data_IF_590076435008
#
_entry.id   IF_590076435008
#
_cell.length_a   1.000
_cell.length_b   1.000
_cell.length_c   1.000
_cell.angle_alpha   90.00
_cell.angle_beta   90.00
_cell.angle_gamma   90.00
#
_symmetry.space_group_name_H-M   'P 1'
#
loop_
_entity.id
_entity.type
_entity.pdbx_description
1 polymer ?
#
# COMPACT_ATOMS: atom_id res chain seq x y z
N UNK A 1 -36.31 30.54 -10.38
CA UNK A 1 -35.66 29.58 -8.91
C UNK A 1 -35.23 28.36 -9.88
N UNK A 2 -34.28 27.82 -9.91
CA UNK A 2 -33.84 26.48 -10.28
C UNK A 2 -33.18 26.10 -9.51
N UNK A 3 -33.19 25.14 -8.10
CA UNK A 3 -32.71 24.22 -7.45
C UNK A 3 -31.69 23.44 -7.68
N UNK A 4 -30.53 23.54 -8.48
CA UNK A 4 -29.75 22.32 -9.02
C UNK A 4 -29.55 21.49 -8.08
N UNK A 5 -30.12 20.18 -7.37
CA UNK A 5 -29.61 19.48 -6.47
C UNK A 5 -28.53 18.81 -6.66
N UNK A 6 -26.99 19.35 -5.87
CA UNK A 6 -26.14 18.78 -6.03
C UNK A 6 -25.86 17.56 -5.09
N UNK A 7 -25.84 16.29 -6.10
CA UNK A 7 -25.99 14.92 -5.46
C UNK A 7 -24.76 14.96 -4.37
N UNK A 8 -25.23 14.44 -3.64
CA UNK A 8 -24.09 14.55 -2.46
C UNK A 8 -23.33 12.74 -2.03
N UNK A 9 -22.51 12.09 -3.05
CA UNK A 9 -21.95 11.32 -2.81
C UNK A 9 -20.29 11.29 -3.90
N UNK A 10 -19.33 12.04 -3.50
CA UNK A 10 -18.01 11.80 -3.94
C UNK A 10 -17.59 10.82 -2.76
N UNK A 11 -17.66 9.51 -3.68
CA UNK A 11 -17.13 8.23 -3.02
C UNK A 11 -15.51 8.57 -2.88
N UNK A 12 -15.16 8.84 -2.33
CA UNK A 12 -13.69 9.19 -1.73
C UNK A 12 -12.99 7.87 -1.44
N UNK A 13 -13.06 6.83 -2.59
CA UNK A 13 -12.41 5.61 -2.12
C UNK A 13 -10.73 5.26 -2.60
N UNK A 14 -10.24 6.70 -1.97
CA UNK A 14 -8.46 6.44 -1.99
C UNK A 14 -8.05 5.91 -0.52
N UNK A 15 -7.40 4.72 -0.59
CA UNK A 15 -6.97 4.04 0.08
C UNK A 15 -5.71 4.76 0.14
N UNK A 16 -5.14 5.63 1.62
CA UNK A 16 -3.85 6.06 1.82
C UNK A 16 -3.11 5.89 2.88
N UNK A 17 -1.75 5.90 3.16
CA UNK A 17 -0.78 5.87 4.34
C UNK A 17 -1.29 6.67 4.86
N UNK A 18 -1.63 6.14 6.24
CA UNK A 18 -1.98 7.25 7.64
C UNK A 18 -0.54 7.26 8.10
N UNK A 19 -0.49 8.16 8.50
CA UNK A 19 0.89 9.61 9.67
C UNK A 19 0.35 7.82 10.87
N UNK A 20 1.03 7.88 11.53
CA UNK A 20 0.56 6.99 13.16
C UNK A 20 1.00 8.51 13.83
N UNK A 21 -0.37 8.40 14.24
CA UNK A 21 0.05 9.19 16.04
C UNK A 21 0.71 8.66 16.91
N UNK A 22 1.06 9.39 17.80
CA UNK A 22 1.84 9.12 18.73
C UNK A 22 3.26 8.77 19.03
N UNK A 23 3.90 8.20 17.68
CA UNK A 23 5.17 8.18 17.41
C UNK A 23 5.95 9.32 16.42
N UNK A 24 6.10 10.20 17.35
CA UNK A 24 6.44 11.77 16.31
C UNK A 24 6.80 11.95 15.35
N UNK A 25 5.31 10.99 14.83
CA UNK A 25 5.30 11.14 13.20
C UNK A 25 6.33 10.85 11.82
N UNK A 26 7.36 9.60 12.65
CA UNK A 26 8.24 9.10 11.46
C UNK A 26 7.95 7.92 10.77
N UNK A 27 6.63 7.20 11.02
CA UNK A 27 6.37 6.56 10.52
C UNK A 27 4.88 6.44 9.74
N UNK A 28 4.76 5.27 8.74
CA UNK A 28 3.42 5.91 8.22
C UNK A 28 2.77 4.52 7.60
N UNK A 29 1.68 3.89 7.87
CA UNK A 29 1.01 2.91 7.84
C UNK A 29 0.55 3.00 7.00
N UNK A 30 0.52 1.88 5.61
CA UNK A 30 -0.84 1.55 4.88
C UNK A 30 -1.89 0.72 5.00
N UNK A 31 -1.02 -0.54 5.23
CA UNK A 31 -2.26 -1.78 5.65
C UNK A 31 -1.73 -2.72 6.83
N UNK A 32 -2.03 -3.51 7.32
CA UNK A 32 -2.23 -4.05 8.48
C UNK A 32 -2.75 -5.53 7.97
N UNK A 33 -2.15 -6.69 7.18
CA UNK A 33 -2.67 -7.44 6.91
C UNK A 33 -2.05 -8.82 7.60
N UNK A 34 -3.44 -9.68 7.81
CA UNK A 34 -2.76 -11.14 8.82
C UNK A 34 -2.15 -12.46 8.20
N UNK A 35 -0.99 -12.60 8.42
CA UNK A 35 -0.51 -13.70 7.62
C UNK A 35 -0.18 -14.91 8.68
N UNK A 36 -1.19 -15.81 8.77
CA UNK A 36 -1.18 -17.36 9.90
C UNK A 36 -1.18 -16.89 11.18
N UNK A 37 0.27 -16.39 11.50
CA UNK A 37 1.02 -16.34 12.59
C UNK A 37 1.54 -14.77 13.30
N UNK A 38 1.49 -13.91 12.46
CA UNK A 38 1.56 -12.33 12.30
C UNK A 38 0.82 -11.31 11.82
N UNK A 39 0.58 -9.99 12.15
CA UNK A 39 0.46 -8.94 11.54
C UNK A 39 1.72 -8.68 10.93
N UNK A 40 1.50 -8.64 9.49
CA UNK A 40 2.56 -7.74 8.26
C UNK A 40 1.85 -6.61 8.20
N UNK A 41 2.67 -5.58 8.79
CA UNK A 41 2.45 -4.17 8.09
C UNK A 41 3.32 -3.45 6.91
N UNK A 42 3.07 -3.23 6.32
CA UNK A 42 3.42 -2.12 5.17
C UNK A 42 3.12 -0.69 5.36
N UNK A 43 5.04 -0.44 5.21
CA UNK A 43 4.68 1.11 6.09
C UNK A 43 6.34 1.60 5.24
N UNK A 44 6.25 3.00 5.29
CA UNK A 44 7.70 4.10 5.24
C UNK A 44 7.92 4.71 6.42
N UNK A 45 9.25 4.87 6.86
CA UNK A 45 10.05 5.23 7.71
C UNK A 45 11.08 6.18 7.80
N UNK A 46 11.11 7.35 8.18
CA UNK A 46 12.13 8.02 8.24
C UNK A 46 13.40 7.44 8.76
N UNK A 47 14.91 7.52 7.91
CA UNK A 47 15.29 7.16 7.75
C UNK A 47 16.49 7.24 8.82
N UNK A 48 16.41 8.06 9.43
CA UNK A 48 17.45 9.19 10.74
C UNK A 48 16.62 8.18 11.49
N UNK A 49 15.82 8.46 11.97
CA UNK A 49 15.15 7.68 13.45
C UNK A 49 14.78 5.94 13.33
N UNK A 50 15.86 5.47 14.45
CA UNK A 50 15.52 4.42 15.27
C UNK A 50 14.48 4.02 16.19
N UNK A 51 13.75 3.48 16.13
CA UNK A 51 12.58 3.10 17.07
C UNK A 51 13.51 2.58 18.08
N UNK A 52 13.08 2.83 19.74
CA UNK A 52 14.12 2.22 20.66
C UNK A 52 13.35 1.07 20.95
N UNK A 53 12.34 0.88 21.53
CA UNK A 53 11.35 0.03 21.49
C UNK A 53 9.48 0.21 21.11
N UNK A 54 9.26 -0.39 19.90
CA UNK A 54 8.40 0.08 18.73
C UNK A 54 7.63 -1.40 19.14
N UNK A 55 6.62 -1.31 19.85
CA UNK A 55 6.02 -2.55 20.64
C UNK A 55 4.28 -3.07 19.68
N UNK A 56 3.84 -3.26 19.14
CA UNK A 56 2.34 -3.75 18.72
C UNK A 56 1.20 -4.05 19.70
N UNK A 57 0.36 -3.57 20.05
CA UNK A 57 -1.04 -3.52 20.74
C UNK A 57 -1.95 -4.01 19.82
N UNK A 58 -2.41 -5.55 20.03
CA UNK A 58 -3.33 -6.20 19.28
C UNK A 58 -4.82 -6.31 19.92
N UNK A 59 -5.68 -5.90 19.44
CA UNK A 59 -7.41 -5.69 20.13
C UNK A 59 -8.00 -6.93 19.09
N UNK A 60 -8.56 -7.82 19.95
CA UNK A 60 -9.29 -8.92 19.16
C UNK A 60 -10.76 -8.87 19.21
N UNK A 61 -11.22 -7.72 20.04
CA UNK A 61 -12.54 -7.44 20.03
C UNK A 61 -12.93 -5.93 19.57
N UNK A 62 -14.01 -5.53 19.38
CA UNK A 62 -14.41 -4.33 18.85
C UNK A 62 -14.45 -3.19 19.99
N UNK A 63 -14.19 -3.98 21.23
CA UNK A 63 -13.88 -2.36 22.30
C UNK A 63 -12.89 -2.00 22.18
N UNK A 64 -12.48 -1.25 21.57
CA UNK A 64 -11.03 -1.04 21.81
C UNK A 64 -10.39 -0.57 23.12
N UNK A 65 -11.21 -0.35 23.82
CA UNK A 65 -10.78 0.23 25.41
C UNK A 65 -10.00 -0.60 26.31
N UNK A 66 -9.81 -1.46 25.84
CA UNK A 66 -8.37 -2.53 26.45
C UNK A 66 -7.91 -3.30 25.11
N UNK A 67 -5.89 -2.77 25.75
CA UNK A 67 -5.59 -3.90 24.96
C UNK A 67 -5.58 -5.28 25.12
N UNK A 68 -5.58 -6.20 24.15
CA UNK A 68 -5.82 -7.93 24.75
C UNK A 68 -3.90 -7.88 24.49
N UNK A 69 -3.21 -7.45 23.58
CA UNK A 69 -1.88 -8.06 23.87
C UNK A 69 -0.72 -6.93 23.31
N UNK A 70 0.17 -6.79 24.34
CA UNK A 70 1.39 -6.28 23.73
C UNK A 70 2.48 -6.89 23.11
N UNK A 71 3.22 -6.69 22.38
CA UNK A 71 4.13 -7.45 21.16
C UNK A 71 5.57 -6.73 20.81
N UNK A 72 6.48 -7.19 21.34
CA UNK A 72 7.45 -6.39 20.62
C UNK A 72 7.74 -6.65 18.87
N UNK A 73 7.64 -5.76 18.51
CA UNK A 73 7.92 -5.64 16.83
C UNK A 73 9.23 -5.87 16.13
N UNK A 74 8.98 -6.24 15.20
CA UNK A 74 10.02 -6.67 14.09
C UNK A 74 9.95 -6.00 13.31
N UNK A 75 11.14 -5.23 12.78
CA UNK A 75 11.35 -4.27 11.72
C UNK A 75 12.78 -4.43 10.75
N UNK A 76 11.84 -5.00 9.78
CA UNK A 76 12.58 -4.84 8.61
C UNK A 76 12.75 -3.98 7.26
N UNK A 77 14.31 -3.52 7.44
CA UNK A 77 13.93 -2.41 6.66
C UNK A 77 15.06 -2.80 5.28
N UNK A 78 14.37 -1.85 4.33
CA UNK A 78 15.35 -2.50 2.97
C UNK A 78 16.13 -1.12 2.38
N UNK A 79 17.09 -1.25 1.88
CA UNK A 79 18.42 -1.00 1.77
C UNK A 79 18.13 0.78 1.47
N UNK A 80 18.87 1.53 2.52
CA UNK A 80 19.19 2.73 2.66
C UNK A 80 20.04 3.38 1.83
N UNK A 81 20.10 3.62 0.33
CA UNK A 81 20.62 4.37 0.06
C UNK A 81 20.30 5.52 -0.08
N UNK A 82 20.56 6.55 0.22
CA UNK A 82 20.30 8.23 0.19
C UNK A 82 19.00 8.61 -0.02
N UNK A 83 18.36 8.44 0.97
CA UNK A 83 16.56 9.09 0.67
C UNK A 83 16.62 9.01 2.30
N UNK A 84 15.49 10.23 2.59
CA UNK A 84 15.16 10.87 4.09
C UNK A 84 14.03 9.44 4.52
N UNK A 85 13.23 8.46 3.61
CA UNK A 85 12.55 7.73 3.58
C UNK A 85 12.89 6.33 3.58
N UNK A 86 12.49 5.77 3.98
CA UNK A 86 12.96 3.74 3.63
C UNK A 86 11.61 2.98 3.75
N UNK A 87 11.43 2.47 2.88
CA UNK A 87 10.54 1.10 3.00
C UNK A 87 10.84 0.09 4.33
N UNK A 88 9.75 0.30 5.27
CA UNK A 88 9.66 -0.80 6.60
C UNK A 88 8.67 -1.60 6.45
N UNK A 89 8.68 -2.70 6.84
CA UNK A 89 7.52 -3.68 7.13
C UNK A 89 8.48 -4.54 8.12
N UNK A 90 6.97 -3.59 9.09
CA UNK A 90 6.88 -4.00 10.39
C UNK A 90 5.91 -5.48 10.88
N UNK A 91 6.63 -6.29 11.24
CA UNK A 91 5.74 -7.59 11.72
C UNK A 91 5.53 -7.93 13.35
N UNK A 92 4.32 -7.80 13.64
CA UNK A 92 3.77 -8.00 14.69
C UNK A 92 3.30 -9.31 15.27
N UNK A 93 4.11 -10.02 15.72
CA UNK A 93 4.14 -12.01 15.93
C UNK A 93 3.02 -12.02 16.46
N UNK A 94 2.19 -13.23 16.48
CA UNK A 94 1.07 -13.71 17.20
C UNK A 94 1.76 -14.78 18.13
N UNK A 95 1.99 -14.48 19.31
CA UNK A 95 2.32 -15.49 20.21
C UNK A 95 1.33 -15.67 20.93
N UNK A 96 0.27 -16.61 20.77
CA UNK A 96 -0.61 -16.90 21.39
C UNK A 96 -0.45 -17.14 23.12
N UNK A 97 -0.53 -16.13 24.09
CA UNK A 97 -0.64 -16.71 25.48
C UNK A 97 -1.38 -17.95 25.57
N UNK A 98 -0.25 -18.70 26.00
CA UNK A 98 -0.68 -20.34 26.50
C UNK A 98 -2.01 -20.96 26.50
N UNK A 99 -3.14 -20.31 26.88
CA UNK A 99 -4.50 -20.81 27.03
C UNK A 99 -5.69 -19.67 26.69
N UNK A 100 -5.52 -18.40 25.82
CA UNK A 100 -6.76 -17.32 25.52
C UNK A 100 -7.04 -17.37 24.22
N UNK A 101 -6.14 -17.53 23.26
CA UNK A 101 -6.18 -17.05 22.04
C UNK A 101 -5.42 -17.55 20.88
N UNK A 102 -5.62 -19.46 20.97
CA UNK A 102 -5.32 -20.31 19.68
C UNK A 102 -6.37 -19.97 18.89
N UNK A 103 -5.77 -19.67 18.26
CA UNK A 103 -6.99 -19.33 16.67
C UNK A 103 -7.48 -17.78 16.11
N UNK A 104 -7.73 -17.10 17.19
CA UNK A 104 -8.25 -15.46 17.19
C UNK A 104 -6.79 -14.73 16.17
N UNK A 105 -8.12 -13.87 15.32
CA UNK A 105 -6.98 -13.30 14.58
C UNK A 105 -7.84 -11.40 15.19
N UNK A 106 -6.74 -10.49 15.17
CA UNK A 106 -6.55 -9.42 15.71
C UNK A 106 -7.74 -8.57 14.46
N UNK A 107 -8.33 -7.55 15.38
CA UNK A 107 -9.36 -7.16 14.31
C UNK A 107 -8.68 -5.56 14.56
N UNK A 108 -7.95 -4.42 15.29
CA UNK A 108 -7.11 -3.75 15.12
C UNK A 108 -5.50 -4.06 15.60
N UNK A 109 -5.04 -3.50 15.72
CA UNK A 109 -3.59 -2.93 15.10
C UNK A 109 -3.17 -1.53 16.18
N UNK A 110 -2.41 -1.50 16.71
CA UNK A 110 -1.79 -0.10 17.41
C UNK A 110 -0.58 -0.25 17.62
N UNK A 111 0.05 1.38 17.74
CA UNK A 111 1.58 1.46 18.09
C UNK A 111 1.95 1.76 19.62
N UNK A 112 2.77 1.69 20.23
CA UNK A 112 3.66 2.39 20.78
C UNK A 112 4.99 2.61 21.40
N UNK A 113 5.59 2.59 21.18
CA UNK A 113 7.46 3.09 21.86
C UNK A 113 7.74 3.02 23.10
N UNK A 114 6.80 3.19 24.31
CA UNK A 114 7.41 2.98 25.16
C UNK A 114 5.30 2.05 25.43
N UNK A 115 5.93 1.66 26.70
CA UNK A 115 5.12 0.18 26.68
C UNK A 115 3.82 0.58 28.07
N UNK A 116 4.03 1.67 27.92
CA UNK A 116 3.16 2.33 29.27
C UNK A 116 2.09 3.02 28.66
N UNK A 117 2.30 3.39 27.59
CA UNK A 117 1.00 4.64 26.60
C UNK A 117 0.22 3.30 26.31
N UNK A 118 -1.12 4.09 25.34
CA UNK A 118 -1.60 3.79 24.65
C UNK A 118 -2.06 3.92 23.39
N UNK A 119 -1.78 3.26 22.07
CA UNK A 119 -2.25 3.63 20.96
C UNK A 119 -3.02 5.33 20.55
N UNK A 120 -2.56 5.96 19.85
CA UNK A 120 -3.44 7.04 19.62
C UNK A 120 -4.28 6.94 18.66
N UNK A 121 -3.90 6.03 17.76
CA UNK A 121 -4.33 5.29 16.79
C UNK A 121 -4.22 3.65 16.16
N UNK A 122 -5.49 3.39 15.40
CA UNK A 122 -5.87 2.15 15.47
C UNK A 122 -5.84 1.46 13.87
N UNK A 123 -5.40 0.83 13.41
CA UNK A 123 -5.14 0.15 12.16
C UNK A 123 -6.24 -1.12 11.97
N UNK A 124 -7.14 -1.42 11.00
CA UNK A 124 -8.15 -2.40 11.34
C UNK A 124 -7.08 -3.33 10.50
N UNK A 125 -7.17 -4.54 10.79
CA UNK A 125 -6.26 -5.91 10.48
C UNK A 125 -7.30 -6.58 8.88
N UNK A 126 -6.35 -6.42 7.71
CA UNK A 126 -7.07 -7.24 7.10
C UNK A 126 -7.40 -8.66 7.03
N UNK A 127 -8.02 -9.12 7.18
CA UNK A 127 -7.90 -10.85 6.99
C UNK A 127 -8.55 -11.34 5.92
N UNK A 128 -7.51 -12.38 5.10
CA UNK A 128 -7.36 -12.72 3.72
C UNK A 128 -8.06 -13.61 3.64
N UNK A 129 -8.56 -14.47 4.48
CA UNK A 129 -9.79 -15.52 4.44
C UNK A 129 -10.59 -15.31 4.25
N UNK A 130 -11.20 -14.40 4.67
CA UNK A 130 -12.84 -13.88 4.94
C UNK A 130 -13.48 -13.53 4.25
N UNK A 131 -12.93 -12.69 2.67
CA UNK A 131 -13.41 -12.17 1.78
C UNK A 131 -13.99 -13.38 0.53
N UNK A 132 -14.77 -14.32 0.94
CA UNK A 132 -16.19 -15.01 0.11
C UNK A 132 -16.43 -14.49 -0.98
N UNK A 133 -16.74 -12.95 -0.90
CA UNK A 133 -17.42 -12.01 -1.40
C UNK A 133 -17.17 -11.70 -3.18
N UNK A 134 -15.63 -11.84 -3.41
CA UNK A 134 -15.08 -11.68 -4.53
C UNK A 134 -14.15 -12.51 -5.29
N UNK A 135 -14.00 -13.70 -5.38
CA UNK A 135 -12.93 -14.24 -6.02
C UNK A 135 -12.69 -13.13 -7.30
N UNK A 136 -11.76 -12.05 -7.48
CA UNK A 136 -10.71 -12.20 -8.76
C UNK A 136 -10.10 -12.98 -8.91
N UNK A 137 -9.97 -13.52 -10.09
CA UNK A 137 -9.48 -14.44 -11.01
C UNK A 137 -8.11 -14.37 -11.32
N UNK A 138 -8.10 -12.81 -12.06
CA UNK A 138 -6.65 -12.57 -12.42
C UNK A 138 -6.80 -10.71 -11.32
N UNK A 139 -5.61 -10.43 -10.65
CA UNK A 139 -5.40 -8.98 -10.09
C UNK A 139 -3.93 -8.88 -10.84
N UNK A 140 -4.32 -7.62 -11.83
CA UNK A 140 -2.26 -6.71 -11.97
C UNK A 140 -2.42 -5.98 -11.14
N UNK A 141 -1.29 -6.04 -10.81
CA UNK A 141 -0.38 -5.01 -9.88
C UNK A 141 0.60 -4.11 -10.53
N UNK A 142 0.17 -2.91 -10.82
CA UNK A 142 0.36 -1.71 -11.80
C UNK A 142 1.30 -0.81 -10.84
N UNK A 143 2.75 -1.02 -11.21
CA UNK A 143 3.62 -0.02 -10.03
C UNK A 143 3.51 1.35 -10.04
N UNK A 144 4.42 1.71 -9.25
CA UNK A 144 3.90 3.04 -8.78
C UNK A 144 4.21 4.35 -9.54
N UNK A 145 3.06 5.30 -10.16
CA UNK A 145 2.59 5.96 -10.98
C UNK A 145 3.22 7.25 -10.64
N UNK A 146 4.47 7.88 -11.06
CA UNK A 146 5.15 8.78 -10.71
C UNK A 146 5.65 10.11 -12.25
N UNK A 147 4.89 10.84 -11.70
CA UNK A 147 5.19 12.29 -12.62
C UNK A 147 4.13 11.87 -13.75
N UNK A 148 2.78 10.99 -13.92
CA UNK A 148 2.02 10.81 -14.91
C UNK A 148 1.04 11.79 -15.34
N UNK A 149 1.54 12.28 -16.22
CA UNK A 149 0.63 13.55 -17.26
C UNK A 149 -0.42 12.68 -18.06
N UNK A 150 -0.16 11.40 -18.94
CA UNK A 150 -1.10 11.00 -20.25
C UNK A 150 -1.87 10.59 -19.71
N UNK A 151 -3.57 11.29 -19.17
CA UNK A 151 -4.63 10.35 -19.23
C UNK A 151 -5.20 9.28 -20.13
N UNK A 152 -4.59 9.47 -21.47
CA UNK A 152 -5.20 8.44 -22.38
C UNK A 152 -4.27 6.97 -22.21
N UNK A 153 -3.06 7.45 -21.97
CA UNK A 153 -2.31 6.26 -22.04
C UNK A 153 -2.83 5.67 -20.77
N UNK A 154 -3.12 6.36 -19.59
CA UNK A 154 -3.57 5.47 -18.27
C UNK A 154 -4.87 4.65 -18.62
N UNK A 155 -6.14 5.36 -19.66
CA UNK A 155 -7.20 4.49 -20.06
C UNK A 155 -6.99 3.39 -20.99
N UNK A 156 -5.81 3.40 -22.16
CA UNK A 156 -5.09 2.30 -22.80
C UNK A 156 -4.63 1.18 -21.72
N UNK A 157 -3.55 1.90 -20.81
CA UNK A 157 -3.43 0.71 -20.22
C UNK A 157 -4.34 -0.02 -19.46
N UNK A 158 -5.38 0.32 -18.84
CA UNK A 158 -6.94 -0.31 -18.07
C UNK A 158 -7.18 -0.55 -18.87
N UNK A 159 -7.42 -0.44 -20.12
CA UNK A 159 -8.45 -1.12 -20.81
C UNK A 159 -7.75 -1.96 -21.73
N UNK A 160 -6.38 -2.49 -22.15
CA UNK A 160 -5.69 -3.20 -22.32
C UNK A 160 -5.81 -4.35 -20.98
N UNK A 161 -5.55 -4.29 -20.01
CA UNK A 161 -5.41 -4.80 -19.30
C UNK A 161 -6.70 -5.78 -18.62
N UNK A 162 -7.79 -5.10 -18.96
CA UNK A 162 -9.10 -5.59 -19.05
C UNK A 162 -9.13 -6.75 -19.73
N UNK A 163 -9.11 -6.54 -21.52
CA UNK A 163 -8.56 -7.43 -22.43
C UNK A 163 -8.15 -8.25 -22.17
N UNK A 164 -6.91 -8.10 -21.70
CA UNK A 164 -6.24 -9.26 -20.72
C UNK A 164 -6.10 -9.93 -19.80
N UNK A 165 -8.17 -10.01 -19.21
CA UNK A 165 -8.76 -10.75 -18.13
C UNK A 165 -8.01 -9.90 -16.99
N UNK A 166 -8.18 -9.10 -16.70
CA UNK A 166 -7.82 -8.69 -15.59
C UNK A 166 -9.32 -8.03 -14.82
N UNK A 167 -9.47 -9.38 -13.83
CA UNK A 167 -10.50 -8.85 -12.81
C UNK A 167 -10.30 -7.55 -11.81
N UNK A 168 -9.02 -7.21 -11.72
CA UNK A 168 -8.61 -6.16 -10.99
C UNK A 168 -7.15 -5.37 -11.36
N UNK A 169 -7.24 -3.95 -11.79
CA UNK A 169 -6.13 -3.51 -11.34
C UNK A 169 -5.94 -2.53 -10.59
N UNK A 170 -4.45 -2.69 -9.60
CA UNK A 170 -4.08 -2.21 -8.56
C UNK A 170 -3.22 -0.99 -8.97
N UNK A 171 -3.32 0.28 -8.89
CA UNK A 171 -2.59 1.53 -9.16
C UNK A 171 -1.92 1.87 -7.60
N UNK A 172 -0.73 2.48 -7.86
CA UNK A 172 -0.57 3.64 -6.84
C UNK A 172 0.05 4.67 -6.94
N UNK A 173 -0.84 5.51 -6.88
CA UNK A 173 -0.58 6.80 -6.93
C UNK A 173 0.54 7.77 -6.23
N UNK A 174 1.62 8.31 -6.88
CA UNK A 174 2.55 8.97 -5.93
C UNK A 174 2.77 10.24 -6.46
N UNK A 175 2.24 10.39 -8.05
CA UNK A 175 2.62 11.78 -8.36
C UNK A 175 1.65 11.78 -9.83
N UNK A 176 0.78 12.53 -9.89
CA UNK A 176 -0.18 12.53 -10.96
C UNK A 176 -0.82 13.61 -11.61
N UNK A 177 -0.86 13.67 -12.89
CA UNK A 177 -1.53 15.48 -13.36
C UNK A 177 -3.01 15.25 -12.97
N UNK A 178 -3.83 16.58 -12.91
CA UNK A 178 -5.07 16.34 -12.59
C UNK A 178 -6.14 16.11 -13.72
N UNK A 179 -5.22 15.79 -14.82
CA UNK A 179 -6.06 14.79 -15.84
C UNK A 179 -6.51 12.99 -15.97
N UNK A 180 -5.74 12.68 -14.69
CA UNK A 180 -5.19 11.56 -14.89
C UNK A 180 -5.77 11.47 -13.49
N UNK A 181 -6.03 12.36 -12.36
CA UNK A 181 -6.79 12.72 -11.38
C UNK A 181 -8.01 12.04 -11.72
N UNK A 182 -8.68 12.82 -12.50
CA UNK A 182 -10.40 12.97 -13.00
C UNK A 182 -10.40 11.21 -13.45
N UNK A 183 -9.77 10.72 -14.19
CA UNK A 183 -9.70 9.50 -15.16
C UNK A 183 -10.16 8.60 -13.90
N UNK A 184 -8.81 8.61 -13.00
CA UNK A 184 -9.11 7.46 -11.96
C UNK A 184 -10.31 7.82 -11.10
N UNK A 185 -10.68 8.90 -10.55
CA UNK A 185 -11.72 9.05 -10.11
C UNK A 185 -13.20 8.26 -11.23
N UNK A 186 -13.23 8.27 -12.01
CA UNK A 186 -14.23 8.01 -13.01
C UNK A 186 -14.28 6.71 -12.67
N UNK A 187 -13.07 5.65 -13.16
CA UNK A 187 -13.65 4.56 -13.04
C UNK A 187 -13.70 4.12 -11.20
N UNK A 188 -13.01 4.62 -10.38
CA UNK A 188 -12.98 3.93 -9.21
C UNK A 188 -14.49 4.66 -8.51
N UNK A 189 -15.54 5.51 -9.35
CA UNK A 189 -17.24 5.65 -9.27
C UNK A 189 -17.49 4.15 -9.77
N UNK A 190 -17.47 4.16 -10.99
CA UNK A 190 -17.91 2.94 -11.61
C UNK A 190 -17.59 1.36 -10.95
N UNK A 191 -15.98 1.42 -10.37
CA UNK A 191 -15.92 0.54 -9.28
C UNK A 191 -16.93 0.18 -7.86
N UNK A 192 -17.36 1.21 -7.82
CA UNK A 192 -18.21 1.78 -6.36
C UNK A 192 -19.78 0.91 -6.84
N UNK A 193 -19.69 1.25 -7.70
CA UNK A 193 -21.42 0.91 -8.06
C UNK A 193 -21.10 -0.75 -8.55
N UNK A 194 -20.01 -1.14 -8.37
CA UNK A 194 -19.68 -2.92 -8.72
C UNK A 194 -19.88 -3.13 -9.87
N UNK A 195 -19.42 -2.25 -10.92
CA UNK A 195 -18.86 -2.50 -12.29
C UNK A 195 -17.57 -3.04 -12.86
N UNK A 196 -16.44 -2.66 -12.34
CA UNK A 196 -15.51 -2.62 -12.55
C UNK A 196 -14.19 -2.36 -11.15
N UNK A 197 -12.93 -2.71 -11.55
CA UNK A 197 -12.04 -3.27 -10.61
C UNK A 197 -11.15 -2.67 -10.38
N UNK A 198 -10.92 -1.31 -10.14
CA UNK A 198 -9.83 -0.40 -9.89
C UNK A 198 -9.39 -0.33 -8.86
N UNK A 199 -8.56 0.07 -8.12
CA UNK A 199 -8.22 0.41 -6.70
C UNK A 199 -6.67 1.30 -6.86
N UNK A 200 -6.92 2.73 -6.58
CA UNK A 200 -6.11 3.83 -6.34
C UNK A 200 -5.48 3.70 -4.57
N UNK A 201 -4.40 3.30 -4.75
CA UNK A 201 -3.59 3.79 -3.67
C UNK A 201 -2.78 5.11 -3.44
N UNK A 202 -3.08 6.36 -2.36
CA UNK A 202 -1.99 6.89 -2.62
C UNK A 202 -1.15 6.97 -1.90
N UNK A 203 0.00 7.64 -2.25
CA UNK A 203 1.54 7.39 -1.58
C UNK A 203 1.10 8.48 -0.43
N UNK A 204 1.90 8.65 0.81
CA UNK A 204 1.95 9.65 1.61
C UNK A 204 2.56 11.20 1.02
N UNK A 205 2.24 11.98 1.58
CA UNK A 205 2.60 13.39 1.56
C UNK A 205 2.47 14.18 2.28
N UNK A 206 4.10 15.10 2.83
CA UNK A 206 4.18 16.14 3.97
C UNK A 206 4.27 17.11 3.34
N UNK A 207 3.52 18.00 4.15
CA UNK A 207 3.02 19.85 4.38
C UNK A 207 2.82 19.67 2.63
N UNK A 208 1.58 18.80 1.77
CA UNK A 208 1.37 18.67 0.51
C UNK A 208 2.32 18.87 -0.38
N UNK A 209 3.20 18.24 -0.17
CA UNK A 209 4.98 17.85 -1.00
C UNK A 209 5.04 16.63 -0.88
N UNK A 210 5.00 16.04 -2.09
CA UNK A 210 5.07 14.31 -2.25
C UNK A 210 6.65 13.84 -1.67
N UNK A 211 6.57 12.84 -1.18
CA UNK A 211 7.95 12.40 -0.42
C UNK A 211 8.59 11.78 -1.59
N UNK A 212 9.76 12.19 -1.42
CA UNK A 212 10.64 11.55 -2.53
C UNK A 212 10.94 9.96 -2.60
N UNK A 213 10.28 9.25 -2.37
CA UNK A 213 9.75 7.65 -2.09
C UNK A 213 9.85 6.99 -3.18
N UNK A 214 9.78 7.62 -4.59
CA UNK A 214 9.00 6.74 -5.60
C UNK A 214 9.64 5.46 -6.12
N UNK A 215 11.55 5.38 -6.13
CA UNK A 215 11.77 4.27 -6.14
C UNK A 215 11.77 3.00 -5.45
N UNK A 216 11.79 3.38 -3.79
CA UNK A 216 11.35 2.53 -3.05
C UNK A 216 9.76 2.10 -2.79
N UNK A 217 9.27 3.04 -3.37
CA UNK A 217 7.77 2.64 -3.23
C UNK A 217 6.96 1.73 -4.23
N UNK A 218 8.15 1.57 -5.18
CA UNK A 218 7.86 0.36 -6.20
C UNK A 218 7.72 -0.83 -5.50
N UNK A 219 8.80 -1.13 -5.00
CA UNK A 219 9.51 -2.54 -4.08
C UNK A 219 7.94 -2.56 -3.02
N UNK A 220 7.34 -1.40 -2.47
CA UNK A 220 6.47 -1.62 -1.24
C UNK A 220 5.10 -1.78 -2.06
N UNK A 221 4.87 -1.32 -3.20
CA UNK A 221 3.61 -1.19 -3.97
C UNK A 221 3.64 -2.60 -4.59
N UNK A 222 4.65 -3.46 -4.96
CA UNK A 222 4.54 -5.09 -5.48
C UNK A 222 4.06 -5.71 -4.19
N UNK A 223 4.92 -5.59 -3.02
CA UNK A 223 5.15 -6.20 -1.81
C UNK A 223 3.67 -6.53 -1.53
N UNK A 224 3.28 -4.93 -1.41
CA UNK A 224 1.68 -5.02 -0.83
C UNK A 224 0.77 -5.81 -1.27
N UNK A 225 0.76 -5.10 -2.92
CA UNK A 225 -0.30 -5.95 -3.84
C UNK A 225 0.05 -7.60 -3.98
N UNK A 226 1.25 -7.66 -3.59
CA UNK A 226 1.65 -9.81 -3.67
C UNK A 226 0.95 -9.94 -2.42
N UNK A 227 1.03 -9.13 -1.33
CA UNK A 227 0.81 -10.28 -0.18
C UNK A 227 -0.67 -10.10 0.17
N UNK A 228 -1.51 -9.24 -0.53
CA UNK A 228 -2.96 -8.58 -0.44
C UNK A 228 -3.59 -9.66 -1.49
N UNK A 229 -3.16 -10.30 -2.91
CA UNK A 229 -3.92 -11.06 -3.33
C UNK A 229 -3.28 -11.83 -3.78
N UNK A 230 -1.87 -12.40 -3.18
CA UNK A 230 -1.31 -13.97 -3.42
C UNK A 230 -2.26 -15.31 -2.89
N UNK A 231 -2.96 -14.99 -2.49
CA UNK A 231 -3.83 -15.96 -2.19
C UNK A 231 -5.48 -16.18 -3.23
N UNK A 232 -5.82 -15.19 -4.00
CA UNK A 232 -6.68 -15.07 -4.57
C UNK A 232 -6.29 -15.78 -6.32
N UNK A 233 -5.07 -17.04 -6.06
CA UNK A 233 -4.33 -17.45 -7.13
C UNK A 233 -4.66 -17.20 -9.04
N UNK A 234 -3.94 -16.54 -9.19
CA UNK A 234 -2.91 -17.13 -10.90
C UNK A 234 -2.38 -14.99 -11.06
N UNK A 235 -1.64 -14.43 -10.25
CA UNK A 235 -0.77 -13.40 -10.33
C UNK A 235 -0.02 -13.57 -11.73
N UNK A 236 0.65 -13.44 -12.52
CA UNK A 236 1.22 -13.86 -13.59
C UNK A 236 2.03 -11.82 -13.42
N UNK A 237 3.28 -12.12 -12.72
CA UNK A 237 3.69 -10.93 -12.98
C UNK A 237 4.24 -9.98 -14.33
N UNK A 238 3.38 -8.58 -14.87
CA UNK A 238 3.95 -8.21 -16.03
C UNK A 238 4.91 -7.50 -15.74
N UNK A 239 5.96 -7.54 -15.84
CA UNK A 239 6.64 -6.27 -15.62
C UNK A 239 7.13 -5.86 -16.78
N UNK A 240 7.07 -4.32 -16.65
CA UNK A 240 7.00 -3.47 -17.62
C UNK A 240 8.50 -3.39 -18.18
N UNK A 241 8.65 -3.39 -19.42
CA UNK A 241 10.05 -3.60 -19.86
C UNK A 241 10.51 -2.12 -20.18
N UNK A 242 11.14 -1.37 -19.42
CA UNK A 242 11.58 -0.02 -19.19
C UNK A 242 13.06 -0.08 -19.95
N UNK A 243 13.29 -0.59 -21.30
CA UNK A 243 14.14 -0.16 -22.04
C UNK A 243 14.72 0.60 -22.06
N UNK A 244 16.07 1.01 -20.83
CA UNK A 244 16.95 2.20 -21.08
C UNK A 244 17.73 2.23 -22.73
N UNK A 245 17.33 2.99 -23.81
CA UNK A 245 18.44 2.98 -25.04
C UNK A 245 19.40 3.84 -24.14
N UNK A 246 20.67 2.63 -24.25
CA UNK A 246 22.07 2.80 -24.47
C UNK A 246 22.31 4.22 -25.70
N UNK A 247 22.56 5.00 -25.51
CA UNK A 247 23.25 5.77 -26.68
C UNK A 247 25.01 5.37 -26.32
N UNK A 248 24.82 4.51 -27.94
CA UNK A 248 26.66 3.97 -28.19
C UNK A 248 26.84 5.26 -28.87
N UNK A 249 27.89 5.81 -28.40
CA UNK A 249 29.07 6.71 -29.12
C UNK A 249 30.13 6.06 -29.63
N UNK A 250 29.63 6.30 -31.11
CA UNK A 250 30.45 5.92 -32.25
C UNK A 250 32.19 6.28 -31.62
N UNK A 251 33.35 5.77 -31.33
CA UNK A 251 34.60 6.41 -31.41
C UNK A 251 35.41 4.76 -32.48
N UNK A 252 35.64 5.24 -33.91
CA UNK A 252 36.35 4.22 -34.20
C UNK A 252 37.91 4.11 -34.16
N UNK A 253 38.32 3.08 -34.70
CA UNK A 253 39.69 2.42 -34.30
C UNK A 253 39.82 1.22 -35.60
N UNK A 254 40.67 1.89 -36.57
CA UNK A 254 41.61 0.37 -37.36
C UNK A 254 42.29 0.29 -36.45
N UNK A 255 42.95 -1.13 -36.48
CA UNK A 255 43.91 -1.57 -37.67
C UNK A 255 44.09 -3.01 -38.15
N UNK A 256 44.50 -3.18 -39.40
CA UNK A 256 44.73 -4.97 -39.76
C UNK A 256 45.77 -5.12 -38.91
N UNK A 257 45.76 -6.83 -39.25
CA UNK A 257 46.99 -7.61 -39.97
C UNK A 257 46.04 -9.02 -39.37
#
# INVERSE_FOLDING_TARGET
MFNSLASPYVVNIRHGFGLVEGINSHLYIYSALWNVKNVRLASIKVTDYTFKNLQCVLYYTLDNSKPDLYMKSEIEQRNPIQNPYVTAHINCPNKPMENQFKGDIPMFVGFVENGSDKPRQFFPVKHLNQSKDVTHEFTECVLTMHQWANAALLVEKIEMSRLFGADRTVLYDTSISPSVDAVLRMYAREWAEGRETLEDVVLPREGGKQIRIQYWTQELAMDDCLHRYKRLRRSRRVSCPFKTRKLVRSSGGETKR
#
